data_IF_773248108920
#
_entry.id   IF_773248108920
#
_cell.length_a   1.000
_cell.length_b   1.000
_cell.length_c   1.000
_cell.angle_alpha   90.00
_cell.angle_beta   90.00
_cell.angle_gamma   90.00
#
_symmetry.space_group_name_H-M   'P 1'
#
loop_
_entity.id
_entity.type
_entity.pdbx_description
1 polymer ?
#
# COMPACT_ATOMS: atom_id res chain seq x y z
N UNK A 1 10.19 49.41 34.44
CA UNK A 1 11.45 49.20 33.12
C UNK A 1 11.09 47.77 32.69
N UNK A 2 10.11 48.28 31.67
CA UNK A 2 9.77 48.66 30.73
C UNK A 2 10.44 49.51 29.42
N UNK A 3 10.28 49.32 28.31
CA UNK A 3 11.28 49.05 27.31
C UNK A 3 10.72 48.49 25.87
N UNK A 4 9.78 48.46 25.74
CA UNK A 4 8.76 48.03 24.22
C UNK A 4 9.78 48.63 22.92
N UNK A 5 10.01 48.10 21.70
CA UNK A 5 10.34 48.84 20.46
C UNK A 5 9.95 47.85 19.59
N UNK A 6 8.55 48.48 19.49
CA UNK A 6 7.97 47.87 17.86
C UNK A 6 8.22 49.06 17.02
N UNK A 7 8.63 48.72 15.58
CA UNK A 7 8.38 49.68 14.39
C UNK A 7 7.66 49.76 13.39
N UNK A 8 6.78 50.36 12.94
CA UNK A 8 5.94 50.01 12.11
C UNK A 8 6.40 50.56 10.54
N UNK A 9 5.69 49.82 9.42
CA UNK A 9 6.09 50.45 8.33
C UNK A 9 4.79 50.04 7.79
N UNK A 10 4.52 51.41 6.98
CA UNK A 10 3.01 51.53 6.36
C UNK A 10 2.73 51.56 5.08
N UNK A 11 1.63 50.86 4.65
CA UNK A 11 1.05 50.81 2.98
C UNK A 11 1.27 51.90 2.46
N UNK A 12 1.60 51.71 0.96
CA UNK A 12 1.12 52.16 -0.36
C UNK A 12 0.44 51.54 -1.21
N UNK A 13 -0.62 52.38 -1.39
CA UNK A 13 -1.28 52.33 -3.21
C UNK A 13 -0.89 51.50 -4.34
N UNK A 14 -1.21 50.86 -4.71
CA UNK A 14 -2.94 50.73 -5.56
C UNK A 14 -2.89 50.58 -6.74
N UNK A 15 -4.17 49.71 -7.31
CA UNK A 15 -4.63 49.83 -8.96
C UNK A 15 -5.85 49.20 -8.62
N UNK A 16 -6.96 49.33 -9.37
CA UNK A 16 -8.42 48.76 -9.57
C UNK A 16 -8.47 49.29 -11.13
N UNK A 17 -8.72 48.09 -11.65
CA UNK A 17 -9.20 47.71 -13.09
C UNK A 17 -9.93 46.24 -13.10
N UNK A 18 -11.28 45.77 -13.31
CA UNK A 18 -11.99 46.25 -14.02
C UNK A 18 -12.87 45.75 -15.21
N UNK A 19 -13.66 44.58 -14.90
CA UNK A 19 -13.93 44.19 -16.49
C UNK A 19 -14.75 43.31 -16.14
N UNK A 20 -16.10 43.49 -16.89
CA UNK A 20 -17.11 42.15 -17.59
C UNK A 20 -17.17 40.43 -17.07
N UNK A 21 -18.55 40.51 -16.38
CA UNK A 21 -18.89 39.30 -16.18
C UNK A 21 -18.91 38.91 -17.69
N UNK A 22 -18.91 37.46 -18.32
CA UNK A 22 -19.97 36.76 -19.25
C UNK A 22 -20.25 35.12 -19.05
N UNK A 23 -21.26 34.64 -18.96
CA UNK A 23 -21.85 33.42 -18.92
C UNK A 23 -21.64 32.94 -20.72
N UNK A 24 -21.65 31.86 -20.76
CA UNK A 24 -21.20 31.09 -22.22
C UNK A 24 -20.94 29.29 -22.19
N UNK A 25 -22.37 29.07 -21.89
CA UNK A 25 -22.48 27.40 -22.12
C UNK A 25 -22.05 27.11 -23.88
N UNK A 26 -21.30 26.43 -24.36
CA UNK A 26 -20.84 26.25 -25.41
C UNK A 26 -21.53 25.36 -25.86
N UNK A 27 -22.61 24.63 -26.87
CA UNK A 27 -23.01 23.72 -27.13
C UNK A 27 -22.58 23.21 -28.47
N UNK A 28 -22.06 21.69 -28.62
CA UNK A 28 -21.12 21.69 -30.02
C UNK A 28 -21.83 20.68 -30.73
N UNK A 29 -22.61 21.01 -31.42
CA UNK A 29 -23.31 20.55 -33.03
C UNK A 29 -23.83 21.84 -33.68
N UNK A 30 -22.82 21.48 -34.56
CA UNK A 30 -23.18 21.73 -35.96
C UNK A 30 -22.42 22.36 -37.01
N UNK A 31 -21.97 21.45 -37.83
CA UNK A 31 -21.60 21.38 -38.87
C UNK A 31 -21.32 19.60 -39.66
N UNK A 32 -21.20 20.27 -41.24
CA UNK A 32 -20.99 18.69 -42.02
C UNK A 32 -22.23 17.83 -41.95
N UNK A 33 -23.44 18.44 -42.12
CA UNK A 33 -24.25 16.83 -43.10
C UNK A 33 -24.09 16.88 -44.79
N UNK A 34 -23.75 15.87 -44.84
CA UNK A 34 -23.40 15.42 -46.07
C UNK A 34 -24.55 14.36 -46.63
N UNK A 35 -25.52 14.11 -47.32
CA UNK A 35 -26.09 13.02 -48.06
C UNK A 35 -25.88 11.60 -47.80
N UNK A 36 -26.96 10.99 -48.00
CA UNK A 36 -27.30 9.46 -48.15
C UNK A 36 -26.57 8.82 -49.67
N UNK A 37 -25.91 7.77 -49.81
CA UNK A 37 -25.60 6.81 -51.04
C UNK A 37 -24.96 5.58 -50.62
N UNK A 38 -25.42 4.38 -50.69
CA UNK A 38 -24.97 3.61 -51.48
C UNK A 38 -24.42 2.64 -50.30
N UNK A 39 -24.83 1.44 -49.97
CA UNK A 39 -24.31 0.26 -49.85
C UNK A 39 -22.78 -0.18 -50.12
N UNK A 40 -22.21 -0.55 -48.95
CA UNK A 40 -22.15 -1.81 -47.97
C UNK A 40 -21.20 -2.11 -46.87
N UNK A 41 -22.13 -2.37 -46.08
CA UNK A 41 -21.83 -2.90 -44.25
C UNK A 41 -21.20 -4.10 -44.78
N UNK A 42 -19.93 -4.44 -44.21
CA UNK A 42 -19.53 -5.54 -44.04
C UNK A 42 -20.30 -6.18 -43.03
N UNK A 43 -20.94 -7.41 -43.12
CA UNK A 43 -21.44 -8.33 -41.83
C UNK A 43 -20.48 -8.52 -41.22
N UNK A 44 -20.38 -7.67 -39.70
CA UNK A 44 -19.31 -7.95 -38.80
C UNK A 44 -20.19 -9.41 -38.17
N UNK A 45 -19.67 -10.22 -38.65
CA UNK A 45 -20.26 -11.82 -37.82
C UNK A 45 -19.33 -11.40 -36.81
N UNK A 46 -20.95 -12.09 -35.81
CA UNK A 46 -20.71 -12.20 -34.46
C UNK A 46 -19.77 -13.21 -33.45
N UNK A 47 -18.46 -12.78 -34.23
CA UNK A 47 -17.60 -13.56 -33.22
C UNK A 47 -17.49 -13.69 -31.90
N UNK A 48 -17.97 -14.83 -31.34
CA UNK A 48 -18.15 -14.93 -30.05
C UNK A 48 -17.14 -13.88 -29.11
N UNK A 49 -18.06 -13.16 -28.25
CA UNK A 49 -16.98 -12.40 -27.40
C UNK A 49 -17.07 -13.81 -26.24
N UNK A 50 -16.58 -15.36 -26.64
CA UNK A 50 -15.76 -15.71 -25.49
C UNK A 50 -14.90 -14.90 -24.49
N UNK A 51 -15.08 -14.19 -23.83
CA UNK A 51 -14.57 -13.46 -23.00
C UNK A 51 -13.71 -14.77 -22.05
N UNK A 52 -12.29 -14.57 -22.09
CA UNK A 52 -11.09 -15.35 -21.87
C UNK A 52 -11.52 -15.62 -20.52
N UNK A 53 -12.12 -17.11 -20.35
CA UNK A 53 -12.62 -17.26 -18.59
C UNK A 53 -11.48 -17.68 -18.08
N UNK A 54 -11.23 -17.29 -16.77
CA UNK A 54 -10.11 -17.40 -16.16
C UNK A 54 -10.02 -19.12 -15.76
N UNK A 55 -8.71 -19.30 -16.15
CA UNK A 55 -8.31 -20.47 -16.51
C UNK A 55 -8.49 -21.23 -14.86
N UNK A 56 -9.50 -22.70 -14.81
CA UNK A 56 -10.71 -23.03 -13.62
C UNK A 56 -9.57 -23.21 -12.54
N UNK A 57 -8.36 -24.10 -12.40
CA UNK A 57 -7.47 -24.42 -11.38
C UNK A 57 -6.72 -22.56 -11.23
N UNK A 58 -7.14 -21.99 -11.42
CA UNK A 58 -6.75 -20.28 -11.26
C UNK A 58 -7.97 -19.86 -10.34
N UNK A 59 -8.85 -20.07 -10.95
CA UNK A 59 -10.31 -19.35 -10.31
C UNK A 59 -10.71 -19.93 -9.08
N UNK A 60 -10.02 -21.32 -8.86
CA UNK A 60 -10.27 -22.28 -7.27
C UNK A 60 -9.14 -21.74 -6.48
N UNK A 61 -8.11 -21.14 -6.90
CA UNK A 61 -7.32 -20.19 -6.15
C UNK A 61 -7.31 -18.73 -5.68
N UNK A 62 -8.50 -18.02 -5.95
CA UNK A 62 -8.41 -17.02 -6.30
C UNK A 62 -10.39 -16.65 -5.69
N UNK A 63 -11.01 -17.12 -6.15
CA UNK A 63 -12.49 -17.39 -5.35
C UNK A 63 -12.29 -17.45 -3.61
N UNK A 64 -13.28 -17.11 -3.55
CA UNK A 64 -13.29 -16.35 -1.52
C UNK A 64 -11.97 -15.56 -1.04
N UNK A 65 -11.36 -14.79 -1.76
CA UNK A 65 -9.91 -14.20 -1.54
C UNK A 65 -10.70 -12.74 -0.88
N UNK A 66 -11.70 -12.58 -1.62
CA UNK A 66 -12.37 -11.09 -1.38
C UNK A 66 -12.52 -11.42 0.05
N UNK A 67 -13.75 -12.36 0.52
CA UNK A 67 -13.94 -12.81 1.80
C UNK A 67 -13.43 -13.31 2.95
N UNK A 68 -12.06 -13.24 2.32
CA UNK A 68 -10.96 -13.46 3.73
C UNK A 68 -10.38 -12.19 4.00
N UNK A 69 -10.63 -11.40 2.59
CA UNK A 69 -10.03 -9.94 3.26
C UNK A 69 -10.97 -9.26 3.89
N UNK A 70 -12.58 -9.27 3.71
CA UNK A 70 -13.38 -8.52 4.43
C UNK A 70 -13.13 -9.28 6.18
N UNK A 71 -12.70 -10.43 6.13
CA UNK A 71 -12.44 -11.24 7.74
C UNK A 71 -11.50 -10.68 8.66
N UNK A 72 -10.37 -10.53 7.30
CA UNK A 72 -9.34 -9.34 7.98
C UNK A 72 -9.52 -8.38 7.89
N UNK A 73 -10.31 -7.51 7.31
CA UNK A 73 -10.88 -6.10 8.12
C UNK A 73 -11.66 -6.00 9.32
N UNK A 74 -12.48 -7.30 9.45
CA UNK A 74 -13.07 -6.72 10.70
C UNK A 74 -12.79 -7.25 12.04
N UNK A 75 -11.81 -7.34 12.25
CA UNK A 75 -10.66 -8.71 13.31
C UNK A 75 -11.99 -8.51 14.09
N UNK A 76 -11.53 -8.03 15.37
CA UNK A 76 -11.34 -7.06 16.01
C UNK A 76 -9.05 -6.73 16.18
N UNK A 77 -8.25 -5.44 15.47
CA UNK A 77 -7.51 -5.37 15.61
C UNK A 77 -6.52 -6.07 17.61
N UNK A 78 -5.19 -6.40 17.58
CA UNK A 78 -4.56 -6.83 18.69
C UNK A 78 -4.01 -5.09 18.53
N UNK A 79 -4.10 -4.18 19.84
CA UNK A 79 -3.38 -3.11 19.39
C UNK A 79 -2.33 -3.25 20.58
N UNK A 80 -0.76 -2.38 21.05
CA UNK A 80 0.34 -2.51 21.22
C UNK A 80 0.21 -4.19 22.69
N UNK A 81 -0.19 -5.07 22.81
CA UNK A 81 -0.57 -6.18 22.98
C UNK A 81 0.04 -7.54 21.97
N UNK A 82 0.46 -8.75 22.28
CA UNK A 82 0.35 -9.31 21.16
C UNK A 82 -0.47 -10.16 21.30
N UNK A 83 -0.93 -10.97 20.34
CA UNK A 83 -2.03 -11.95 20.03
C UNK A 83 -2.10 -13.22 21.02
N UNK A 84 -3.06 -13.79 21.23
CA UNK A 84 -3.10 -14.56 22.54
C UNK A 84 -2.64 -15.79 21.78
N UNK A 85 -2.90 -17.01 22.69
CA UNK A 85 -2.08 -18.29 22.37
C UNK A 85 -2.86 -18.82 21.33
N UNK A 86 -4.34 -18.91 21.27
CA UNK A 86 -5.38 -19.76 20.60
C UNK A 86 -5.62 -19.12 19.00
N UNK A 87 -4.69 -18.12 18.39
CA UNK A 87 -4.89 -17.69 16.95
C UNK A 87 -4.39 -18.89 16.09
N UNK A 88 -4.91 -18.88 14.85
CA UNK A 88 -4.83 -19.57 13.53
C UNK A 88 -3.21 -19.60 13.65
N UNK A 89 -2.71 -21.30 13.05
CA UNK A 89 -1.39 -21.41 13.14
C UNK A 89 -0.82 -20.68 11.98
N UNK A 90 -1.87 -20.75 10.56
CA UNK A 90 -0.73 -20.08 9.54
C UNK A 90 -2.26 -19.23 8.57
N UNK A 91 -1.95 -18.10 7.80
CA UNK A 91 -2.41 -17.28 7.15
C UNK A 91 -1.81 -16.06 6.68
N UNK A 92 -2.59 -14.91 6.71
CA UNK A 92 -1.94 -13.51 6.44
C UNK A 92 -2.27 -12.52 7.50
N UNK A 93 -1.91 -12.01 7.87
CA UNK A 93 -1.62 -10.87 8.62
C UNK A 93 -1.47 -9.42 8.16
N UNK A 94 -2.23 -8.21 8.81
CA UNK A 94 -1.92 -6.92 8.72
C UNK A 94 -1.09 -6.33 9.80
N UNK A 95 -0.39 -5.02 9.69
CA UNK A 95 0.16 -4.08 10.68
C UNK A 95 -0.60 -2.98 9.85
N UNK A 96 -1.92 -2.34 11.07
CA UNK A 96 -1.96 -0.66 10.19
C UNK A 96 -1.70 0.06 12.00
N UNK A 97 -1.60 1.94 10.94
CA UNK A 97 -1.53 2.58 12.80
C UNK A 97 -3.02 3.80 12.21
N UNK A 98 -3.53 3.19 13.13
CA UNK A 98 -5.04 3.64 13.57
C UNK A 98 -5.73 2.42 12.43
N UNK A 99 -6.14 2.88 11.33
CA UNK A 99 -6.93 3.01 10.02
C UNK A 99 -5.69 2.97 9.12
N UNK A 100 -4.89 3.50 9.01
CA UNK A 100 -3.97 2.89 7.91
C UNK A 100 -2.91 2.13 7.52
N UNK A 101 -3.36 1.07 6.62
CA UNK A 101 -2.75 0.01 6.53
C UNK A 101 -1.70 -0.23 5.57
N UNK A 102 -0.12 -0.46 6.48
CA UNK A 102 0.70 -0.18 6.25
C UNK A 102 1.28 -1.37 5.59
N UNK A 103 1.37 -2.68 6.01
CA UNK A 103 1.89 -3.82 5.61
C UNK A 103 1.89 -4.55 5.88
N UNK A 104 1.25 -6.01 4.74
CA UNK A 104 0.61 -7.13 4.91
C UNK A 104 2.03 -8.47 4.56
N UNK A 105 1.65 -9.45 5.35
CA UNK A 105 2.52 -10.41 5.17
C UNK A 105 1.91 -11.72 5.37
N UNK A 106 2.71 -12.95 4.77
CA UNK A 106 1.77 -14.08 5.07
C UNK A 106 3.06 -14.95 6.01
N UNK A 107 2.94 -15.79 6.67
CA UNK A 107 3.28 -17.05 7.96
C UNK A 107 2.15 -18.27 8.21
N UNK A 108 3.18 -19.44 8.32
CA UNK A 108 2.48 -20.86 8.96
C UNK A 108 2.70 -20.91 10.08
N UNK A 109 3.13 -19.62 11.08
CA UNK A 109 3.27 -19.77 12.10
C UNK A 109 2.91 -17.88 12.86
N UNK A 110 2.27 -17.49 12.45
CA UNK A 110 1.38 -16.09 12.45
C UNK A 110 2.10 -15.52 14.12
N UNK A 111 1.74 -16.57 15.12
CA UNK A 111 1.87 -15.76 16.75
C UNK A 111 3.13 -15.34 16.75
N UNK A 112 3.99 -16.41 16.00
CA UNK A 112 5.64 -16.16 15.61
C UNK A 112 6.57 -15.14 15.12
N UNK A 113 5.63 -14.77 13.74
CA UNK A 113 6.19 -14.12 12.73
C UNK A 113 5.80 -12.29 13.90
N UNK A 114 4.45 -12.43 14.34
CA UNK A 114 4.28 -10.87 15.71
C UNK A 114 5.45 -11.02 16.21
N UNK A 115 5.79 -11.73 16.58
CA UNK A 115 7.04 -11.62 17.77
C UNK A 115 8.52 -11.31 16.83
N UNK A 116 8.62 -11.56 15.36
CA UNK A 116 9.73 -11.82 15.25
C UNK A 116 9.61 -9.90 14.21
N UNK A 117 8.58 -9.64 14.30
CA UNK A 117 8.52 -8.40 13.94
C UNK A 117 8.64 -7.09 15.20
N UNK A 118 8.40 -7.66 16.15
CA UNK A 118 7.99 -6.76 17.59
C UNK A 118 8.97 -6.60 18.44
N UNK A 119 9.87 -7.92 18.66
CA UNK A 119 10.59 -8.22 19.87
C UNK A 119 12.27 -7.12 19.23
N UNK A 120 12.92 -6.88 20.38
CA UNK A 120 14.06 -5.39 20.43
C UNK A 120 15.04 -6.73 19.63
N UNK A 121 15.27 -8.33 20.42
CA UNK A 121 16.26 -8.73 19.90
C UNK A 121 16.23 -9.49 18.60
N UNK A 122 15.48 -9.46 17.43
CA UNK A 122 14.39 -9.37 16.53
C UNK A 122 15.84 -8.94 15.17
N UNK A 123 16.52 -9.99 14.11
CA UNK A 123 17.63 -9.51 13.42
C UNK A 123 16.75 -8.85 11.96
N UNK A 124 17.46 -8.30 11.28
CA UNK A 124 16.72 -8.35 9.92
C UNK A 124 16.57 -8.53 8.94
N UNK A 125 16.99 -10.23 9.05
CA UNK A 125 16.37 -11.37 8.31
C UNK A 125 14.91 -11.50 8.70
N UNK A 126 14.50 -11.12 9.90
CA UNK A 126 13.33 -11.97 10.86
C UNK A 126 12.44 -10.54 10.82
N UNK A 127 12.88 -9.49 11.25
CA UNK A 127 11.73 -8.57 11.04
C UNK A 127 11.80 -7.67 9.50
N UNK A 128 11.00 -8.37 8.52
CA UNK A 128 11.05 -7.89 7.32
C UNK A 128 10.54 -6.36 6.97
N UNK A 129 9.51 -6.27 7.82
CA UNK A 129 8.97 -4.65 7.70
C UNK A 129 9.58 -3.89 8.69
N UNK A 130 10.22 -4.07 9.69
CA UNK A 130 11.10 -3.21 10.25
C UNK A 130 12.29 -2.95 9.57
N UNK A 131 12.69 -3.68 8.69
CA UNK A 131 13.97 -3.44 7.45
C UNK A 131 13.75 -2.25 6.47
N UNK A 132 12.45 -2.22 6.16
CA UNK A 132 11.95 -1.14 4.94
C UNK A 132 11.35 -0.30 5.58
N UNK A 133 10.83 0.22 6.85
CA UNK A 133 10.67 1.12 7.28
C UNK A 133 12.23 1.82 7.34
N UNK A 134 13.26 1.42 8.54
CA UNK A 134 14.57 2.04 8.79
C UNK A 134 15.03 2.26 7.29
N UNK A 135 14.93 1.34 6.09
CA UNK A 135 15.73 1.22 4.28
C UNK A 135 15.11 2.32 4.13
N UNK A 136 13.76 3.49 4.10
CA UNK A 136 13.48 4.12 3.44
C UNK A 136 13.40 5.63 4.33
N UNK A 137 13.46 5.39 5.26
CA UNK A 137 13.74 6.33 6.37
C UNK A 137 14.88 7.07 6.11
N UNK A 138 15.80 6.24 5.50
CA UNK A 138 17.18 6.24 5.40
C UNK A 138 17.51 6.93 3.72
N UNK A 139 16.28 6.88 2.89
CA UNK A 139 16.69 7.12 1.54
C UNK A 139 17.58 6.30 0.89
N UNK A 140 18.05 5.29 1.71
CA UNK A 140 18.62 4.21 1.16
C UNK A 140 18.72 4.15 -0.49
N UNK A 141 19.80 4.03 -1.82
CA UNK A 141 19.19 3.85 -3.08
C UNK A 141 18.84 2.39 -3.26
N UNK A 142 17.83 1.93 -3.65
CA UNK A 142 17.61 0.50 -4.26
C UNK A 142 18.74 -0.70 -4.55
N UNK A 143 19.14 -1.62 -2.60
CA UNK A 143 20.15 -2.33 -3.02
C UNK A 143 20.90 -3.00 -4.38
N UNK A 144 21.54 -2.22 -5.38
CA UNK A 144 22.13 -3.17 -6.26
C UNK A 144 22.32 -4.32 -5.63
N UNK A 145 22.57 -5.42 -6.83
CA UNK A 145 23.05 -6.41 -6.94
C UNK A 145 24.46 -6.65 -6.85
N UNK A 146 25.19 -5.51 -6.15
CA UNK A 146 26.76 -5.68 -6.14
C UNK A 146 27.18 -6.39 -4.54
N UNK A 147 28.02 -6.76 -4.23
CA UNK A 147 28.57 -7.35 -2.96
C UNK A 147 28.63 -5.87 -1.78
N UNK A 148 29.22 -4.91 -2.77
CA UNK A 148 28.92 -3.77 -1.74
C UNK A 148 27.53 -3.02 -1.73
N UNK A 149 27.37 -2.71 -0.44
CA UNK A 149 25.65 -1.93 -0.68
C UNK A 149 24.36 -3.02 -0.22
N UNK A 150 25.21 -4.33 0.00
CA UNK A 150 24.25 -5.62 0.25
C UNK A 150 23.57 -5.30 1.54
N UNK A 151 22.42 -6.03 1.73
CA UNK A 151 21.77 -5.93 2.96
C UNK A 151 22.53 -6.45 4.23
N UNK A 152 23.70 -7.16 4.39
CA UNK A 152 24.32 -7.20 5.30
C UNK A 152 25.39 -6.15 5.88
N UNK A 153 25.64 -5.29 4.30
CA UNK A 153 26.32 -4.18 4.85
C UNK A 153 25.97 -3.22 5.39
N UNK A 154 24.45 -2.61 5.35
CA UNK A 154 23.76 -1.82 5.52
C UNK A 154 22.93 -2.28 7.20
N UNK A 155 23.04 -3.46 7.32
CA UNK A 155 22.77 -3.75 8.84
C UNK A 155 24.06 -3.69 10.12
N UNK A 156 24.88 -3.06 9.10
CA UNK A 156 25.92 -2.58 10.21
C UNK A 156 26.28 -1.11 9.97
N UNK A 157 26.10 -0.28 9.89
CA UNK A 157 25.55 0.98 9.69
C UNK A 157 24.88 1.62 11.29
N UNK A 158 25.39 2.50 11.93
CA UNK A 158 24.83 2.74 13.42
C UNK A 158 23.65 3.10 13.00
N UNK A 159 23.22 3.97 12.13
CA UNK A 159 21.95 4.90 11.72
C UNK A 159 20.83 3.85 11.20
N UNK A 160 21.23 2.72 10.90
CA UNK A 160 20.41 2.03 10.27
C UNK A 160 19.80 0.98 11.16
N UNK A 161 21.11 0.73 11.96
CA UNK A 161 20.92 0.14 13.56
C UNK A 161 19.81 0.64 14.54
N UNK A 162 19.88 2.65 14.77
CA UNK A 162 18.90 2.79 15.42
C UNK A 162 17.67 3.02 14.79
N UNK A 163 17.40 3.50 13.63
CA UNK A 163 16.46 3.22 12.92
C UNK A 163 15.71 1.75 12.62
N UNK A 164 16.18 1.02 12.53
CA UNK A 164 15.46 -0.60 13.09
C UNK A 164 15.22 -0.59 14.33
N UNK A 165 16.17 -0.34 15.44
CA UNK A 165 14.93 -0.36 16.70
C UNK A 165 14.24 0.35 16.95
N UNK A 166 14.41 1.93 16.17
CA UNK A 166 12.55 2.80 16.55
C UNK A 166 11.35 1.86 15.11
N UNK A 167 12.15 1.68 14.04
CA UNK A 167 10.78 0.49 13.76
C UNK A 167 10.50 -0.79 13.80
N UNK A 168 10.93 -1.42 15.17
CA UNK A 168 10.28 -2.50 15.81
C UNK A 168 9.83 -2.16 16.94
N UNK A 169 10.15 -0.87 17.66
CA UNK A 169 9.32 0.22 18.45
C UNK A 169 7.89 0.59 17.83
N UNK A 170 8.19 1.10 16.65
CA UNK A 170 6.48 1.50 15.97
C UNK A 170 6.06 0.66 15.83
N UNK A 171 6.24 -0.57 15.06
CA UNK A 171 5.52 -1.78 14.41
C UNK A 171 4.77 -2.43 15.93
N UNK A 172 5.53 -2.48 16.88
CA UNK A 172 4.71 -2.66 18.54
C UNK A 172 3.60 -2.28 19.01
N UNK A 173 3.72 -0.78 18.36
CA UNK A 173 2.80 0.20 18.58
C UNK A 173 1.30 0.11 17.48
N UNK A 174 1.67 -0.81 16.29
CA UNK A 174 0.16 -0.54 15.48
C UNK A 174 -0.27 -2.15 15.71
N UNK A 175 -1.58 -1.77 15.23
CA UNK A 175 -2.85 -2.54 15.20
C UNK A 175 -2.23 -4.02 13.97
N UNK A 176 -2.51 -4.94 15.13
CA UNK A 176 -2.17 -6.21 14.24
C UNK A 176 -3.70 -6.98 13.90
N UNK A 177 -4.08 -7.40 12.86
CA UNK A 177 -5.07 -7.89 12.12
C UNK A 177 -4.43 -9.58 11.49
N UNK A 178 -5.52 -10.75 11.46
CA UNK A 178 -4.64 -12.05 11.15
C UNK A 178 -6.32 -12.58 10.94
N UNK A 179 -6.22 -13.54 9.32
CA UNK A 179 -6.83 -14.63 9.04
C UNK A 179 -6.30 -15.61 8.56
N UNK A 180 -7.15 -16.74 8.80
CA UNK A 180 -6.41 -18.05 8.42
C UNK A 180 -6.57 -18.51 6.89
N UNK A 181 -5.78 -18.47 6.44
CA UNK A 181 -5.23 -19.90 5.11
C UNK A 181 -4.44 -20.45 5.17
N UNK A 182 -4.85 -21.59 4.71
CA UNK A 182 -4.02 -23.09 4.84
C UNK A 182 -3.18 -23.57 3.75
N UNK A 183 -3.74 -23.01 2.61
CA UNK A 183 -3.20 -23.36 1.23
C UNK A 183 -2.27 -22.52 1.09
N UNK A 184 -0.82 -22.73 0.37
CA UNK A 184 0.00 -22.05 0.51
C UNK A 184 0.20 -21.21 -0.65
N UNK A 185 -0.65 -21.15 -1.78
CA UNK A 185 -0.51 -20.90 -2.93
C UNK A 185 -1.66 -19.52 -2.83
N UNK A 186 -3.24 -19.96 -2.21
CA UNK A 186 -3.92 -19.04 -1.46
C UNK A 186 -3.75 -18.10 -0.42
N UNK A 187 -2.57 -18.65 0.28
CA UNK A 187 -1.75 -17.43 1.39
C UNK A 187 -1.09 -16.39 0.67
N UNK A 188 -0.52 -16.64 -0.65
CA UNK A 188 0.43 -15.69 -1.77
C UNK A 188 -0.51 -14.84 -2.42
N UNK A 189 -1.70 -15.48 -2.72
CA UNK A 189 -2.66 -14.66 -3.30
C UNK A 189 -2.92 -13.49 -2.74
N UNK A 190 -3.41 -13.81 -1.63
CA UNK A 190 -4.33 -13.17 -0.59
C UNK A 190 -3.03 -12.06 0.31
N UNK A 191 -2.02 -12.51 0.23
CA UNK A 191 -0.99 -11.49 0.25
C UNK A 191 -0.93 -10.46 -0.65
N UNK A 192 -0.87 -10.92 -2.01
CA UNK A 192 -0.89 -10.15 -2.94
C UNK A 192 -2.11 -8.81 -2.70
N UNK A 193 -3.36 -10.01 -2.63
CA UNK A 193 -5.16 -8.78 -3.18
C UNK A 193 -5.33 -8.08 -2.17
N UNK A 194 -4.76 -8.37 -0.33
CA UNK A 194 -5.00 -7.25 0.69
C UNK A 194 -3.95 -6.35 0.38
N UNK A 195 -2.77 -6.25 0.11
CA UNK A 195 -1.69 -5.72 -0.07
C UNK A 195 -2.09 -4.32 -1.35
N UNK A 196 -2.36 -5.15 -2.38
CA UNK A 196 -3.15 -4.62 -4.21
C UNK A 196 -4.56 -3.43 -3.31
N UNK A 197 -5.38 -4.22 -2.71
CA UNK A 197 -6.80 -3.36 -2.17
C UNK A 197 -6.39 -2.55 -1.21
N UNK A 198 -5.68 -2.59 -0.29
CA UNK A 198 -5.19 -1.67 0.91
C UNK A 198 -4.11 -0.61 0.38
N UNK A 199 -3.29 -0.93 -0.44
CA UNK A 199 -2.55 -0.06 -1.32
C UNK A 199 -1.46 0.44 -0.46
N UNK A 200 -0.89 -1.29 0.40
CA UNK A 200 -0.18 -0.74 1.50
C UNK A 200 1.24 -0.59 1.24
N UNK A 201 2.29 0.90 1.86
CA UNK A 201 3.22 1.46 1.06
C UNK A 201 4.62 0.44 1.75
N UNK A 202 4.27 -0.70 2.43
CA UNK A 202 5.66 -1.21 2.54
C UNK A 202 5.43 -2.65 2.37
N UNK A 203 4.34 -2.85 1.06
CA UNK A 203 4.44 -4.06 0.42
C UNK A 203 5.37 -3.57 -0.90
N UNK A 204 6.10 -4.74 -1.76
CA UNK A 204 6.76 -4.46 -3.18
C UNK A 204 6.57 -6.08 -3.66
N UNK A 205 6.59 -5.97 -4.89
CA UNK A 205 6.11 -7.52 -5.46
C UNK A 205 7.66 -7.35 -6.39
N UNK A 206 8.18 -6.27 -6.65
CA UNK A 206 9.32 -5.61 -7.71
C UNK A 206 10.61 -6.88 -7.07
N UNK A 207 11.03 -7.42 -8.37
CA UNK A 207 12.52 -7.91 -7.92
C UNK A 207 14.08 -6.60 -7.57
N UNK A 208 14.30 -7.28 -6.97
CA UNK A 208 15.50 -6.43 -5.81
C UNK A 208 16.97 -7.28 -6.00
#
# INVERSE_FOLDING_TARGET
MAGDHATLWTSHTGGDFGGCVHDGTLTFEALYGIQDSILQTPEVSSGSTEGRSMHPRFLEKVEGLHASYEKLIAMTPHAGTPPPTNIPVGGVYLFSEGDEPLYVGRSNRLRERYFLHTRNGSRHNQASFAFRIAFQLLDLPAARYTKEGGRKEIALMEDFIREFAAAKTRIRNMNYRYVEETDQTRQALLEIYVATVLYTPYNDFRTH
#
